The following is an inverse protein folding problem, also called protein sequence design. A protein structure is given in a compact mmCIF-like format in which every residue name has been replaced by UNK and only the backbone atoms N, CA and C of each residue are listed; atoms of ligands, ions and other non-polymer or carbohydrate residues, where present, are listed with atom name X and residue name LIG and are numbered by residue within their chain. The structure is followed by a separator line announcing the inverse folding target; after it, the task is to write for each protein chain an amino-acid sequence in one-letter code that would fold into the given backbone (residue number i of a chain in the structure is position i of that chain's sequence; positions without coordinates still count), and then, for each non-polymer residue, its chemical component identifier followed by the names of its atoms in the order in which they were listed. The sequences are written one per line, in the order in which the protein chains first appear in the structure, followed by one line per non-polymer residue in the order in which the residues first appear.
data_IF_731873971850
#
_entry.id   IF_731873971850
#
_cell.length_a   1.000
_cell.length_b   1.000
_cell.length_c   1.000
_cell.angle_alpha   90.00
_cell.angle_beta   90.00
_cell.angle_gamma   90.00
#
_symmetry.space_group_name_H-M   'P 1'
#
loop_
_entity.id
_entity.type
_entity.pdbx_description
1 polymer ?
#
# COMPACT_ATOMS: atom_id res chain seq x y z
N UNK A 1 2.31 18.08 43.00
CA UNK A 1 2.39 17.15 41.76
C UNK A 1 3.09 17.35 40.94
N UNK A 2 4.14 17.96 40.22
CA UNK A 2 4.83 18.55 39.02
C UNK A 2 4.23 17.58 37.69
N UNK A 3 3.43 18.08 36.99
CA UNK A 3 2.88 17.48 35.68
C UNK A 3 3.92 17.90 34.81
N UNK A 4 4.24 16.54 34.83
CA UNK A 4 5.66 15.98 33.31
C UNK A 4 5.03 16.81 31.82
N UNK A 5 5.86 17.56 31.96
CA UNK A 5 5.67 18.61 30.38
C UNK A 5 6.34 18.14 29.73
N UNK A 6 6.66 16.72 29.67
CA UNK A 6 7.45 15.99 28.19
C UNK A 6 6.27 15.90 27.10
N UNK A 7 6.17 16.47 25.83
CA UNK A 7 5.92 16.13 25.12
C UNK A 7 6.74 14.42 24.32
N UNK A 8 5.60 13.53 24.46
CA UNK A 8 5.64 12.46 24.30
C UNK A 8 6.81 11.84 22.63
N UNK A 9 7.88 11.48 22.39
CA UNK A 9 8.66 10.84 21.26
C UNK A 9 8.09 10.14 20.71
N UNK A 10 8.38 10.31 19.60
CA UNK A 10 7.96 8.95 18.87
C UNK A 10 9.18 8.77 17.81
N UNK A 11 9.53 7.57 17.58
CA UNK A 11 10.28 7.30 16.55
C UNK A 11 9.46 6.34 15.44
N UNK A 12 9.87 6.28 14.20
CA UNK A 12 9.65 5.26 13.00
C UNK A 12 11.33 4.83 12.66
N UNK A 13 10.72 3.33 12.34
CA UNK A 13 11.89 2.66 11.76
C UNK A 13 11.25 1.68 10.38
N UNK A 14 11.96 1.40 9.61
CA UNK A 14 12.04 0.53 8.73
C UNK A 14 13.15 -0.62 8.85
N UNK A 15 12.50 -1.78 9.62
CA UNK A 15 13.48 -2.51 9.88
C UNK A 15 13.89 -3.57 8.40
N UNK A 16 13.76 -3.65 7.32
CA UNK A 16 14.25 -4.00 6.65
C UNK A 16 15.40 -3.43 5.40
N UNK A 17 15.00 -1.97 6.31
CA UNK A 17 16.27 -0.76 5.47
C UNK A 17 17.16 -1.04 6.40
N UNK A 18 17.45 -1.96 7.55
CA UNK A 18 18.42 -1.77 8.32
C UNK A 18 19.65 -2.78 7.94
N UNK A 19 20.88 -2.04 8.00
CA UNK A 19 22.04 -3.08 8.14
C UNK A 19 22.28 -3.16 9.42
N UNK A 20 23.41 -4.68 9.71
CA UNK A 20 23.98 -4.49 10.93
C UNK A 20 24.62 -3.04 11.10
N UNK A 21 25.32 -2.35 10.71
CA UNK A 21 25.43 -1.23 10.91
C UNK A 21 25.03 0.07 11.07
N UNK A 22 23.85 0.07 10.89
CA UNK A 22 22.72 1.42 10.40
C UNK A 22 21.78 1.25 12.01
N UNK A 23 21.62 -0.09 11.97
CA UNK A 23 20.83 -0.23 13.42
C UNK A 23 20.73 0.28 14.42
N UNK A 24 19.07 0.95 15.23
CA UNK A 24 19.55 1.56 16.40
C UNK A 24 20.26 0.47 17.70
N UNK A 25 20.83 0.85 18.29
CA UNK A 25 22.11 0.06 19.18
C UNK A 25 20.60 -0.50 20.05
N UNK A 26 20.86 -1.57 20.65
CA UNK A 26 20.20 -1.98 21.60
C UNK A 26 19.66 -0.82 23.08
N UNK A 27 20.73 -0.50 23.63
CA UNK A 27 20.58 0.80 24.36
C UNK A 27 19.74 1.89 24.07
N UNK A 28 19.92 2.58 22.85
CA UNK A 28 18.45 3.14 21.99
C UNK A 28 17.82 2.71 21.85
N UNK A 29 17.12 1.49 21.73
CA UNK A 29 15.98 0.51 21.78
C UNK A 29 15.26 0.79 23.28
N UNK A 30 15.89 0.14 24.34
CA UNK A 30 15.58 -0.07 25.40
C UNK A 30 14.93 1.21 26.29
N UNK A 31 15.30 2.40 25.77
CA UNK A 31 14.89 3.63 25.93
C UNK A 31 13.69 4.00 25.75
N UNK A 32 12.70 3.10 24.50
CA UNK A 32 11.25 3.44 24.07
C UNK A 32 10.33 2.42 24.52
N UNK A 33 9.48 2.54 25.66
CA UNK A 33 8.77 1.56 26.48
C UNK A 33 7.66 0.92 25.90
N UNK A 34 7.31 1.60 24.35
CA UNK A 34 6.46 0.94 23.64
C UNK A 34 7.34 0.03 22.01
N UNK A 35 7.69 -0.50 21.92
CA UNK A 35 7.77 -0.83 20.39
C UNK A 35 6.52 -1.42 20.10
N UNK A 36 5.87 -0.27 18.80
CA UNK A 36 4.50 -1.16 17.78
C UNK A 36 4.94 -1.68 16.41
N UNK A 37 4.70 -2.92 16.08
CA UNK A 37 5.15 -3.05 15.09
C UNK A 37 3.43 -3.28 14.37
N UNK A 38 3.57 -1.88 12.91
CA UNK A 38 2.60 -1.88 12.53
C UNK A 38 1.84 -2.60 11.51
N UNK A 39 0.87 -3.41 11.79
CA UNK A 39 0.66 -4.26 10.70
C UNK A 39 0.71 -4.34 9.38
N UNK A 40 0.69 -5.03 8.41
CA UNK A 40 0.46 -4.90 6.80
C UNK A 40 -1.26 -4.77 6.82
N UNK A 41 -1.90 -3.45 6.34
CA UNK A 41 -3.33 -3.72 5.99
C UNK A 41 -3.86 -4.44 5.31
N UNK A 42 -4.86 -4.95 5.70
CA UNK A 42 -5.79 -6.24 4.55
C UNK A 42 -6.44 -5.19 3.37
N UNK A 43 -6.96 -6.12 2.41
CA UNK A 43 -7.78 -5.99 1.47
C UNK A 43 -8.65 -4.91 1.87
N UNK A 44 -9.52 -5.41 2.63
CA UNK A 44 -10.48 -4.69 3.23
C UNK A 44 -10.41 -3.41 4.30
N UNK A 45 -9.65 -3.20 4.95
CA UNK A 45 -8.88 -2.06 5.30
C UNK A 45 -8.54 -0.89 4.48
N UNK A 46 -7.87 -1.31 3.14
CA UNK A 46 -7.20 -0.70 2.14
C UNK A 46 -8.64 -0.52 1.47
N UNK A 47 -9.75 -0.97 1.50
CA UNK A 47 -10.86 -0.69 0.20
C UNK A 47 -11.48 0.52 0.81
N UNK A 48 -11.88 0.41 2.29
CA UNK A 48 -12.48 1.53 3.25
C UNK A 48 -11.56 2.48 3.08
N UNK A 49 -9.98 2.61 3.31
CA UNK A 49 -9.07 3.57 2.72
C UNK A 49 -9.35 4.57 1.60
N UNK A 50 -9.21 3.76 0.56
CA UNK A 50 -9.70 4.11 -1.28
C UNK A 50 -11.10 4.50 -0.76
N UNK A 51 -12.23 4.37 -0.54
CA UNK A 51 -13.23 4.72 -0.43
C UNK A 51 -13.26 6.10 0.11
N UNK A 52 -12.32 6.02 1.24
CA UNK A 52 -12.45 7.53 2.12
C UNK A 52 -11.68 8.78 1.25
N UNK A 53 -10.52 8.26 1.12
CA UNK A 53 -9.26 8.95 0.39
C UNK A 53 -9.63 9.68 -1.42
N UNK A 54 -10.39 8.62 -1.65
CA UNK A 54 -10.50 8.78 -3.67
C UNK A 54 -12.19 8.45 -3.51
N UNK A 55 -13.36 9.34 -3.57
CA UNK A 55 -14.65 9.25 -3.69
C UNK A 55 -15.06 8.63 -5.35
N UNK A 56 -14.48 9.28 -5.89
CA UNK A 56 -14.73 8.68 -7.17
C UNK A 56 -14.64 7.15 -7.23
N UNK A 57 -13.76 6.45 -6.95
CA UNK A 57 -13.01 5.21 -7.38
C UNK A 57 -13.68 4.65 -5.75
N UNK A 58 -14.83 4.22 -5.82
CA UNK A 58 -15.88 3.70 -4.74
C UNK A 58 -15.91 1.71 -5.44
N UNK A 59 -16.24 1.14 -3.93
CA UNK A 59 -17.03 -0.28 -4.47
C UNK A 59 -15.74 -0.69 -5.15
N UNK A 60 -16.80 -1.85 -6.08
CA UNK A 60 -15.71 -2.90 -6.63
C UNK A 60 -14.82 -2.42 -7.50
N UNK A 61 -14.43 -1.07 -7.77
CA UNK A 61 -13.12 -0.71 -8.43
C UNK A 61 -11.98 -0.31 -7.07
N UNK A 62 -12.90 -0.12 -6.08
CA UNK A 62 -11.65 -0.13 -4.78
C UNK A 62 -10.94 -1.24 -4.49
N UNK A 63 -12.17 -2.33 -4.24
CA UNK A 63 -11.90 -3.32 -3.57
C UNK A 63 -11.20 -4.49 -4.85
N UNK A 64 -11.19 -3.90 -5.70
CA UNK A 64 -10.32 -4.87 -7.10
C UNK A 64 -9.17 -4.17 -6.97
N UNK A 65 -8.48 -2.90 -6.50
CA UNK A 65 -7.65 -2.40 -6.91
C UNK A 65 -6.55 -2.92 -5.18
N UNK A 66 -7.29 -2.72 -4.10
CA UNK A 66 -7.14 -3.26 -2.83
C UNK A 66 -6.39 -4.85 -3.04
N UNK A 67 -7.31 -5.45 -3.62
CA UNK A 67 -6.55 -7.01 -3.73
C UNK A 67 -5.56 -7.47 -4.47
N UNK A 68 -5.79 -6.37 -5.78
CA UNK A 68 -4.78 -6.46 -6.55
C UNK A 68 -3.12 -5.81 -5.66
N UNK A 69 -3.15 -5.04 -5.17
CA UNK A 69 -2.45 -4.39 -3.90
C UNK A 69 -1.54 -5.70 -3.63
N UNK A 70 -2.65 -6.37 -2.72
CA UNK A 70 -1.90 -7.17 -1.43
C UNK A 70 -1.47 -8.42 -2.43
N UNK A 71 -2.04 -8.67 -3.51
CA UNK A 71 -1.65 -9.81 -4.20
C UNK A 71 -0.18 -9.77 -4.89
N UNK A 72 0.22 -8.45 -5.80
CA UNK A 72 1.25 -8.25 -6.06
C UNK A 72 2.63 -8.26 -4.40
N UNK A 73 1.86 -8.17 -3.45
CA UNK A 73 3.07 -7.33 -2.61
C UNK A 73 2.98 -9.21 -1.93
N UNK A 74 2.30 -10.01 -1.84
CA UNK A 74 2.44 -10.94 -1.35
C UNK A 74 3.39 -12.23 -2.54
N UNK A 75 3.20 -12.26 -3.61
CA UNK A 75 3.75 -12.61 -4.71
C UNK A 75 5.20 -11.62 -4.78
N UNK A 76 5.71 -10.61 -4.62
CA UNK A 76 7.09 -10.22 -4.34
C UNK A 76 7.48 -11.15 -3.19
N UNK A 77 6.84 -10.76 -2.15
CA UNK A 77 7.56 -11.68 -0.93
C UNK A 77 7.76 -13.43 -1.29
N UNK A 78 7.04 -13.72 -2.17
CA UNK A 78 7.26 -15.15 -2.60
C UNK A 78 9.06 -15.44 -3.81
N UNK A 79 8.96 -14.07 -3.90
CA UNK A 79 10.17 -13.87 -4.89
C UNK A 79 9.67 -13.77 -6.61
N UNK A 80 8.44 -14.16 -6.60
CA UNK A 80 7.27 -14.69 -8.18
C UNK A 80 7.29 -13.11 -8.82
N UNK A 81 7.49 -11.86 -8.67
CA UNK A 81 7.36 -10.67 -8.63
C UNK A 81 8.96 -10.02 -8.62
N UNK A 82 9.40 -9.54 -9.95
CA UNK A 82 10.69 -9.02 -9.52
C UNK A 82 10.53 -7.17 -9.85
N UNK A 83 11.19 -6.46 -8.94
CA UNK A 83 11.49 -5.16 -8.11
C UNK A 83 10.90 -4.51 -6.97
N UNK A 84 11.31 -3.52 -6.64
CA UNK A 84 10.38 -3.26 -5.01
C UNK A 84 9.33 -3.68 -4.94
N UNK A 85 9.23 -4.01 -3.66
CA UNK A 85 7.98 -4.29 -2.70
C UNK A 85 6.64 -2.73 -2.66
N UNK A 86 5.40 -3.40 -3.80
CA UNK A 86 4.01 -2.80 -3.79
C UNK A 86 4.18 -1.80 -2.50
N UNK A 87 4.46 -1.09 -2.33
CA UNK A 87 3.76 0.33 -1.59
C UNK A 87 2.26 0.49 -1.57
N UNK A 88 2.16 0.79 -0.01
CA UNK A 88 0.72 1.62 0.24
C UNK A 88 0.97 3.06 -0.39
N UNK A 89 2.28 3.94 -0.73
CA UNK A 89 2.25 4.83 -1.60
C UNK A 89 1.75 4.67 -2.92
N UNK A 90 2.81 4.19 -3.39
CA UNK A 90 2.24 3.52 -4.89
C UNK A 90 0.45 3.20 -5.25
N UNK A 91 0.34 2.42 -4.09
CA UNK A 91 -1.59 2.26 -4.38
C UNK A 91 -2.10 3.36 -4.43
N UNK A 92 -1.74 4.65 -2.94
CA UNK A 92 -2.37 5.89 -3.26
C UNK A 92 -2.06 6.43 -4.58
N UNK A 93 -1.28 6.41 -4.95
CA UNK A 93 -0.44 7.04 -6.33
C UNK A 93 -1.86 6.51 -7.57
N UNK A 94 -1.74 5.30 -7.54
CA UNK A 94 -2.58 4.85 -9.03
C UNK A 94 -4.31 4.90 -8.42
N UNK A 95 -4.59 4.88 -7.16
CA UNK A 95 -6.07 5.46 -7.21
C UNK A 95 -6.09 6.78 -7.39
N UNK A 96 -4.98 7.64 -7.02
CA UNK A 96 -5.69 8.73 -7.62
C UNK A 96 -5.66 9.51 -9.19
N UNK A 97 -4.23 8.13 -9.87
CA UNK A 97 -4.87 8.23 -11.09
C UNK A 97 -6.03 7.91 -11.99
N UNK A 98 -6.55 6.51 -10.97
CA UNK A 98 -7.57 5.76 -11.76
C UNK A 98 -8.57 7.33 -11.25
N UNK A 99 -8.88 7.76 -10.30
CA UNK A 99 -10.00 8.67 -9.59
C UNK A 99 -9.92 9.88 -11.10
N UNK A 100 -8.95 10.07 -11.04
CA UNK A 100 -8.51 11.39 -12.30
C UNK A 100 -9.16 11.22 -13.65
N UNK A 101 -8.90 9.93 -14.36
CA UNK A 101 -9.77 9.43 -15.36
C UNK A 101 -10.72 9.34 -15.05
N UNK A 102 -11.17 8.39 -13.87
CA UNK A 102 -13.11 8.50 -13.55
C UNK A 102 -14.25 10.22 -13.41
N UNK A 103 -12.87 11.05 -12.69
CA UNK A 103 -13.82 12.60 -12.72
C UNK A 103 -13.76 13.03 -14.63
N UNK A 104 -13.17 12.32 -15.40
CA UNK A 104 -12.94 12.73 -17.08
C UNK A 104 -13.98 11.91 -17.76
N UNK A 105 -14.63 10.93 -17.36
CA UNK A 105 -16.25 9.88 -17.73
C UNK A 105 -15.56 8.93 -18.17
N UNK A 106 -14.09 8.34 -17.65
CA UNK A 106 -13.64 7.19 -18.04
C UNK A 106 -14.60 5.95 -16.83
N UNK A 107 -14.48 4.98 -17.88
CA UNK A 107 -15.45 3.56 -16.90
C UNK A 107 -14.53 3.13 -15.11
N UNK A 108 -15.07 3.07 -14.05
CA UNK A 108 -14.27 3.08 -13.17
C UNK A 108 -13.30 1.88 -13.06
N UNK A 109 -13.86 0.24 -13.33
CA UNK A 109 -13.37 -0.72 -13.30
C UNK A 109 -11.78 -0.49 -14.90
N UNK A 110 -12.27 -0.13 -15.94
CA UNK A 110 -11.36 0.16 -16.66
C UNK A 110 -9.74 0.91 -16.20
N UNK A 111 -10.56 1.77 -15.48
CA UNK A 111 -9.41 3.06 -15.00
C UNK A 111 -8.17 2.43 -13.93
N UNK A 112 -9.14 1.70 -13.35
CA UNK A 112 -8.45 0.82 -11.83
C UNK A 112 -7.28 0.34 -12.37
N UNK A 113 -7.82 -0.60 -13.56
CA UNK A 113 -6.99 -1.30 -14.45
C UNK A 113 -6.09 -0.57 -14.43
N UNK A 114 -5.90 0.23 -15.69
CA UNK A 114 -5.25 0.85 -16.63
C UNK A 114 -4.11 1.52 -15.35
N UNK A 115 -4.37 2.46 -14.43
CA UNK A 115 -3.83 3.02 -13.71
C UNK A 115 -2.96 1.81 -13.10
N UNK A 116 -3.41 0.79 -12.28
CA UNK A 116 -2.47 -0.58 -11.81
C UNK A 116 -1.78 -0.80 -12.89
N UNK A 117 -2.09 -1.22 -13.78
CA UNK A 117 -0.76 -1.29 -15.26
C UNK A 117 0.11 -0.56 -15.42
N UNK A 118 0.13 1.03 -15.15
CA UNK A 118 1.06 1.72 -15.34
C UNK A 118 1.58 1.82 -14.07
N UNK A 119 1.17 1.62 -12.93
CA UNK A 119 1.93 1.81 -11.58
C UNK A 119 2.96 0.72 -10.95
N UNK A 120 2.36 -0.52 -11.66
CA UNK A 120 3.03 -1.82 -11.01
C UNK A 120 3.99 -2.35 -12.18
N UNK A 121 4.95 -3.27 -11.54
CA UNK A 121 6.18 -3.93 -12.56
C UNK A 121 5.05 -4.57 -13.95
N UNK A 122 5.63 -4.18 -15.00
CA UNK A 122 5.02 -4.48 -15.98
C UNK A 122 5.11 -5.71 -16.44
N UNK A 123 4.90 -6.87 -15.94
CA UNK A 123 5.29 -8.24 -16.25
C UNK A 123 4.05 -9.06 -16.69
N UNK A 124 4.68 -10.69 -17.17
CA UNK A 124 2.96 -11.14 -17.67
C UNK A 124 2.27 -11.92 -16.25
N UNK A 125 2.86 -12.06 -15.25
CA UNK A 125 1.98 -11.89 -14.01
C UNK A 125 1.20 -10.82 -13.35
N UNK A 126 1.17 -10.12 -13.99
CA UNK A 126 1.27 -8.51 -12.97
C UNK A 126 -0.50 -8.27 -14.06
N UNK A 127 0.06 -8.27 -15.76
CA UNK A 127 -0.88 -8.59 -16.69
C UNK A 127 -2.02 -9.26 -16.32
N UNK A 128 -1.75 -10.66 -16.35
CA UNK A 128 -2.70 -11.83 -15.97
C UNK A 128 -4.04 -11.53 -14.63
N UNK A 129 -2.69 -11.17 -13.68
CA UNK A 129 -3.72 -10.81 -12.75
C UNK A 129 -4.34 -9.94 -12.94
N UNK A 130 -4.31 -8.60 -13.18
CA UNK A 130 -4.67 -7.23 -13.75
C UNK A 130 -6.41 -7.92 -14.27
N UNK A 131 -5.58 -8.41 -15.34
CA UNK A 131 -6.93 -9.08 -16.08
C UNK A 131 -7.58 -9.97 -15.42
N UNK A 132 -7.68 -11.02 -14.73
CA UNK A 132 -8.53 -11.78 -13.96
C UNK A 132 -9.04 -11.04 -12.87
N UNK A 133 -8.71 -9.80 -12.09
CA UNK A 133 -9.70 -9.36 -11.42
C UNK A 133 -10.57 -8.43 -11.68
N UNK A 134 -9.89 -7.33 -13.04
CA UNK A 134 -10.76 -6.36 -13.55
C UNK A 134 -11.39 -6.69 -14.54
N UNK A 135 -11.63 -7.91 -15.09
CA UNK A 135 -11.78 -8.50 -16.30
C UNK A 135 -12.84 -9.54 -15.86
N UNK A 136 -13.03 -9.86 -14.80
CA UNK A 136 -14.77 -10.25 -14.12
C UNK A 136 -15.79 -9.34 -14.36
N UNK A 137 -16.96 -9.06 -15.39
CA UNK A 137 -17.57 -8.51 -15.76
C UNK A 137 -19.41 -8.90 -14.87
#
# INVERSE_FOLDING_TARGET
ALASTSSPLLGVMNPAGYSPTTQLSPAMLARFETNVCLPEPTALDLTEILNQKCPDLKGRPAHQLAQFHCICKGLHQQGALDGDSPSLRQLVDTAHQAQAAISHGAEPLASAKEAALSNYPNNDQTRNLANFLFGQA
#
